data_IF_342998517199
#
_entry.id   IF_342998517199
#
_cell.length_a   1.000
_cell.length_b   1.000
_cell.length_c   1.000
_cell.angle_alpha   90.00
_cell.angle_beta   90.00
_cell.angle_gamma   90.00
#
_symmetry.space_group_name_H-M   'P 1'
#
loop_
_entity.id
_entity.type
_entity.pdbx_description
1 polymer ?
#
# COMPACT_ATOMS: atom_id res chain seq x y z
N UNK A 1 -11.53 3.89 6.58
CA UNK A 1 -10.59 3.25 5.52
C UNK A 1 -10.87 4.01 4.14
N UNK A 2 -10.28 4.89 4.02
CA UNK A 2 -10.23 5.59 1.84
C UNK A 2 -9.45 4.95 1.12
N UNK A 3 -9.74 4.59 -0.04
CA UNK A 3 -8.59 4.00 -0.85
C UNK A 3 -9.01 4.62 -2.14
N UNK A 4 -7.75 5.10 -2.24
CA UNK A 4 -7.61 6.19 -3.58
C UNK A 4 -7.72 5.25 -4.57
N UNK A 5 -8.13 5.71 -5.78
CA UNK A 5 -8.36 3.95 -7.20
C UNK A 5 -8.13 4.80 -8.16
N UNK A 6 -7.36 4.35 -9.27
CA UNK A 6 -7.37 4.90 -10.55
C UNK A 6 -6.20 6.14 -10.47
N UNK A 7 -5.29 5.95 -9.51
CA UNK A 7 -3.90 6.95 -9.39
C UNK A 7 -3.03 6.87 -10.67
N UNK A 8 -2.57 7.74 -11.02
CA UNK A 8 -1.67 8.16 -12.11
C UNK A 8 -0.16 8.37 -11.82
N UNK A 9 0.84 8.07 -12.65
CA UNK A 9 1.97 8.51 -12.37
C UNK A 9 2.33 10.20 -12.80
N UNK A 10 2.46 10.87 -11.73
CA UNK A 10 3.32 12.00 -11.95
C UNK A 10 4.75 12.74 -11.57
N UNK A 11 4.89 13.57 -12.49
CA UNK A 11 6.84 13.96 -12.40
C UNK A 11 6.97 13.66 -11.02
N UNK A 12 7.81 13.39 -10.52
CA UNK A 12 7.95 13.28 -8.90
C UNK A 12 8.96 14.18 -8.54
N UNK A 13 8.98 15.14 -7.40
CA UNK A 13 9.36 16.01 -6.67
C UNK A 13 9.62 15.75 -5.71
N UNK A 14 10.54 14.89 -5.10
CA UNK A 14 11.13 14.11 -3.71
C UNK A 14 11.15 15.86 -2.68
N UNK A 15 10.40 15.85 -2.18
CA UNK A 15 10.42 17.23 -0.98
C UNK A 15 10.83 16.64 0.29
N UNK A 16 12.45 16.24 0.28
CA UNK A 16 12.90 16.31 2.03
C UNK A 16 14.03 14.77 1.62
N UNK A 17 14.65 14.68 2.41
CA UNK A 17 15.80 13.79 2.70
C UNK A 17 15.15 12.35 2.64
N UNK A 18 13.64 11.92 3.33
CA UNK A 18 13.32 10.95 4.00
C UNK A 18 12.89 10.07 2.22
N UNK A 19 12.39 11.27 1.95
CA UNK A 19 11.38 10.83 0.29
C UNK A 19 12.68 10.90 -0.70
N UNK A 20 13.65 10.59 -0.83
CA UNK A 20 14.97 10.58 -1.63
C UNK A 20 15.44 8.65 -1.68
N UNK A 21 15.09 8.07 -0.19
CA UNK A 21 15.06 6.78 0.02
C UNK A 21 14.14 5.83 -0.33
N UNK A 22 12.60 6.17 -0.87
CA UNK A 22 11.93 6.01 -0.99
C UNK A 22 11.64 5.45 -2.51
N UNK A 23 10.77 4.11 -2.86
CA UNK A 23 10.87 4.02 -4.53
C UNK A 23 9.27 3.62 -4.13
N UNK A 24 8.62 4.12 -5.53
CA UNK A 24 6.98 3.19 -5.84
C UNK A 24 7.12 1.99 -6.16
N UNK A 25 6.55 1.02 -5.27
CA UNK A 25 6.21 -0.48 -5.98
C UNK A 25 4.79 -0.42 -6.60
N UNK A 26 4.87 -1.15 -7.86
CA UNK A 26 3.49 -1.44 -7.96
C UNK A 26 3.39 -3.13 -7.97
N UNK A 27 2.30 -3.14 -7.01
CA UNK A 27 2.44 -4.86 -6.85
C UNK A 27 0.76 -5.18 -7.06
N UNK A 28 0.49 -6.61 -7.32
CA UNK A 28 -0.78 -7.46 -7.16
C UNK A 28 -1.43 -6.95 -5.69
N UNK A 29 -2.58 -6.69 -5.55
CA UNK A 29 -3.29 -6.90 -4.11
C UNK A 29 -2.92 -7.87 -3.52
N UNK A 30 -3.56 -8.81 -4.14
CA UNK A 30 -3.65 -10.43 -3.16
C UNK A 30 -1.87 -10.48 -2.70
N UNK A 31 -0.87 -10.05 -3.48
CA UNK A 31 0.52 -10.13 -2.97
C UNK A 31 0.61 -9.14 -1.62
N UNK A 32 0.39 -7.85 -1.58
CA UNK A 32 0.14 -7.34 -0.64
C UNK A 32 -0.63 -7.72 0.60
N UNK A 33 -1.18 -8.76 0.31
CA UNK A 33 -1.73 -9.61 1.54
C UNK A 33 -0.94 -10.23 2.07
N UNK A 34 -0.56 -11.12 1.39
CA UNK A 34 0.21 -12.13 1.44
C UNK A 34 1.57 -11.24 2.30
N UNK A 35 1.78 -10.36 1.77
CA UNK A 35 3.11 -9.95 2.74
C UNK A 35 3.13 -9.41 4.01
N UNK A 36 1.37 -8.76 4.43
CA UNK A 36 1.00 -8.84 5.54
C UNK A 36 1.11 -9.43 6.48
N UNK A 37 0.70 -10.99 5.50
CA UNK A 37 0.82 -12.38 6.36
C UNK A 37 1.78 -12.81 6.97
N UNK A 38 2.77 -13.06 6.38
CA UNK A 38 3.95 -12.90 6.34
C UNK A 38 5.28 -12.31 7.14
N UNK A 39 4.48 -11.24 7.65
CA UNK A 39 5.05 -10.09 8.31
C UNK A 39 6.47 -9.60 7.96
N UNK A 40 5.96 -9.70 6.12
CA UNK A 40 7.05 -8.45 5.03
C UNK A 40 6.51 -7.24 5.24
N UNK A 41 4.88 -6.75 5.81
CA UNK A 41 4.27 -5.50 5.97
C UNK A 41 4.54 -5.90 7.07
N UNK A 42 4.87 -4.35 7.81
CA UNK A 42 4.63 -4.45 9.34
C UNK A 42 4.50 -3.03 9.87
N UNK A 43 4.45 -2.18 9.20
CA UNK A 43 3.87 -1.01 9.76
C UNK A 43 2.37 -1.16 9.89
N UNK A 44 1.85 -0.71 11.31
CA UNK A 44 0.15 -0.68 11.63
C UNK A 44 -0.74 -0.05 10.85
N UNK A 45 -0.15 1.46 10.33
CA UNK A 45 -1.25 2.01 9.23
C UNK A 45 -1.36 1.40 8.26
N UNK A 46 -0.56 0.71 7.80
CA UNK A 46 -0.52 0.01 6.01
C UNK A 46 -1.16 -1.69 6.05
N UNK A 47 -0.52 -2.44 7.29
CA UNK A 47 -1.71 -3.86 7.60
C UNK A 47 -3.17 -3.50 8.08
N UNK A 48 -3.26 -2.28 8.48
CA UNK A 48 -4.88 -2.51 9.09
C UNK A 48 -5.63 -1.56 7.42
N UNK A 49 -4.61 -0.79 7.22
CA UNK A 49 -5.45 0.00 5.78
C UNK A 49 -5.85 -1.64 4.84
N UNK A 50 -4.88 -2.08 4.16
CA UNK A 50 -4.83 -3.38 3.78
C UNK A 50 -5.78 -4.89 4.26
N UNK A 51 -6.08 -4.93 5.47
CA UNK A 51 -6.55 -5.98 5.80
C UNK A 51 -8.24 -5.16 5.68
N UNK A 52 -8.52 -4.25 6.21
CA UNK A 52 -9.68 -3.78 5.76
C UNK A 52 -10.08 -3.43 4.47
N UNK A 53 -9.42 -2.90 3.55
CA UNK A 53 -9.51 -2.94 2.31
C UNK A 53 -9.93 -4.32 1.53
N UNK A 54 -9.13 -5.61 2.13
CA UNK A 54 -9.37 -6.76 1.41
C UNK A 54 -11.03 -7.46 2.16
N UNK A 55 -11.55 -7.16 3.49
CA UNK A 55 -12.88 -7.30 4.05
C UNK A 55 -13.96 -6.55 3.16
N UNK A 56 -13.98 -5.40 2.45
CA UNK A 56 -14.66 -4.38 1.44
C UNK A 56 -14.81 -4.55 0.37
N UNK A 57 -13.90 -5.38 -0.33
CA UNK A 57 -13.54 -5.61 -1.67
C UNK A 57 -14.09 -7.38 -1.76
N UNK A 58 -13.57 -8.06 -0.68
CA UNK A 58 -13.95 -9.84 -0.99
C UNK A 58 -14.67 -10.50 0.30
N UNK A 59 -15.21 -9.38 0.99
CA UNK A 59 -15.73 -10.20 2.09
C UNK A 59 -17.67 -9.76 1.58
N UNK A 60 -18.06 -10.90 1.31
CA UNK A 60 -19.43 -11.07 1.49
C UNK A 60 -19.58 -12.45 2.41
#
# INVERSE_FOLDING_TARGET
IFLARSLREVPHDRHGPEERHMTIEELPFARAIEMVIGGDIQDAKTVTGLLLTERLLHGS
#
